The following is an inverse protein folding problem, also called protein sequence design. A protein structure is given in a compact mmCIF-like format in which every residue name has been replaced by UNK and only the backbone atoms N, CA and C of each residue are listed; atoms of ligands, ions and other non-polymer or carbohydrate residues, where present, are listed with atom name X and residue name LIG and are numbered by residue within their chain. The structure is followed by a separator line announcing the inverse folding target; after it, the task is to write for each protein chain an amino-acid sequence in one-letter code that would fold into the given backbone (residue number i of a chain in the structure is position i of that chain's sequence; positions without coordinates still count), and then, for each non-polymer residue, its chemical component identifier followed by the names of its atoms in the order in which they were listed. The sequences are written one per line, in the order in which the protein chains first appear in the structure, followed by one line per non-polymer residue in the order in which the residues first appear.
data_IF_442596550364
#
_entry.id   IF_442596550364
#
_cell.length_a   1.000
_cell.length_b   1.000
_cell.length_c   1.000
_cell.angle_alpha   90.00
_cell.angle_beta   90.00
_cell.angle_gamma   90.00
#
_symmetry.space_group_name_H-M   'P 1'
#
loop_
_entity.id
_entity.type
_entity.pdbx_description
1 polymer ?
#
# COMPACT_ATOMS: atom_id res chain seq x y z
N UNK A 1 -20.20 -10.29 -21.03
CA UNK A 1 -19.89 -9.14 -19.85
C UNK A 1 -19.93 -7.74 -20.47
N UNK A 2 -20.07 -6.81 -19.41
CA UNK A 2 -20.11 -5.41 -19.84
C UNK A 2 -18.78 -4.71 -20.29
N UNK A 3 -17.79 -5.38 -20.63
CA UNK A 3 -16.59 -4.87 -21.05
C UNK A 3 -15.73 -3.64 -20.42
N UNK A 4 -16.28 -4.02 -19.06
CA UNK A 4 -15.37 -3.00 -17.77
C UNK A 4 -14.13 -2.96 -17.38
N UNK A 5 -13.63 -2.32 -16.74
CA UNK A 5 -12.28 -2.55 -16.22
C UNK A 5 -12.69 -2.43 -14.80
N UNK A 6 -11.39 -3.43 -13.87
CA UNK A 6 -11.48 -3.46 -12.23
C UNK A 6 -9.93 -3.65 -11.86
N UNK A 7 -9.81 -3.11 -10.55
CA UNK A 7 -8.56 -3.71 -10.03
C UNK A 7 -8.84 -2.82 -9.04
N UNK A 8 -8.03 -3.25 -7.77
CA UNK A 8 -7.89 -3.01 -6.65
C UNK A 8 -6.94 -2.52 -5.56
N UNK A 9 -5.70 -2.53 -6.81
CA UNK A 9 -4.30 -2.03 -6.11
C UNK A 9 -4.16 -0.01 -6.41
N UNK A 10 -5.20 0.28 -5.34
CA UNK A 10 -5.28 1.29 -5.22
C UNK A 10 -4.05 2.79 -5.33
N UNK A 11 -3.13 1.96 -4.65
CA UNK A 11 -1.74 2.52 -4.39
C UNK A 11 -0.76 2.30 -4.88
N UNK A 12 -1.23 1.66 -5.97
CA UNK A 12 -0.03 1.27 -6.70
C UNK A 12 0.28 2.76 -7.81
N UNK A 13 1.43 2.80 -7.80
CA UNK A 13 1.85 4.45 -8.75
C UNK A 13 2.37 3.36 -10.29
N UNK A 14 3.21 2.11 -10.40
CA UNK A 14 3.62 1.61 -11.54
C UNK A 14 3.23 0.39 -11.90
N UNK A 15 2.06 0.09 -13.21
CA UNK A 15 1.98 -1.49 -13.17
C UNK A 15 2.31 -1.57 -14.28
N UNK A 16 3.52 -1.19 -14.83
CA UNK A 16 4.51 -1.73 -16.36
C UNK A 16 5.19 -2.99 -15.89
N UNK A 17 5.10 -3.58 -14.93
CA UNK A 17 5.10 -5.07 -14.59
C UNK A 17 3.95 -6.02 -14.98
N UNK A 18 2.92 -5.49 -15.15
CA UNK A 18 1.68 -5.83 -15.77
C UNK A 18 2.26 -6.95 -16.62
N UNK A 19 1.13 -8.30 -17.02
CA UNK A 19 1.78 -8.91 -17.97
C UNK A 19 3.30 -9.61 -18.25
N UNK A 20 3.86 -9.02 -17.50
CA UNK A 20 5.42 -9.54 -17.05
C UNK A 20 6.02 -10.86 -15.90
N UNK A 21 4.82 -10.54 -15.27
CA UNK A 21 4.73 -11.33 -13.85
C UNK A 21 4.56 -13.05 -14.49
N UNK A 22 5.39 -13.80 -13.69
CA UNK A 22 4.96 -15.10 -14.27
C UNK A 22 3.81 -15.18 -13.08
N UNK A 23 3.51 -15.27 -12.31
CA UNK A 23 2.26 -15.47 -11.55
C UNK A 23 2.03 -14.45 -10.20
N UNK A 24 1.02 -14.65 -10.05
CA UNK A 24 0.83 -14.24 -8.08
C UNK A 24 1.88 -13.57 -7.38
N UNK A 25 1.57 -12.35 -7.48
CA UNK A 25 2.91 -11.26 -6.28
C UNK A 25 2.34 -12.41 -4.97
N UNK A 26 3.33 -12.66 -3.97
CA UNK A 26 3.41 -13.18 -2.78
C UNK A 26 4.27 -12.91 -1.96
N UNK A 27 4.73 -13.46 -0.48
CA UNK A 27 5.46 -13.37 0.33
C UNK A 27 7.00 -14.55 -0.01
N UNK A 28 6.16 -15.12 -0.73
CA UNK A 28 7.98 -16.07 -1.32
C UNK A 28 8.10 -17.40 -0.85
N UNK A 29 7.74 -17.35 1.01
CA UNK A 29 7.67 -18.49 1.59
C UNK A 29 6.65 -18.06 2.52
N UNK A 30 6.44 -19.43 3.11
CA UNK A 30 5.46 -19.70 4.93
C UNK A 30 6.08 -18.44 5.36
N UNK A 31 4.75 -18.18 6.32
CA UNK A 31 5.13 -17.18 7.20
C UNK A 31 5.93 -17.64 8.30
N UNK A 32 5.59 -19.02 8.52
CA UNK A 32 5.93 -19.93 9.56
C UNK A 32 8.09 -20.07 9.13
N UNK A 33 8.40 -20.30 8.23
CA UNK A 33 9.26 -20.05 7.65
C UNK A 33 10.40 -18.58 7.86
N UNK A 34 9.93 -17.62 8.08
CA UNK A 34 10.49 -16.52 8.01
C UNK A 34 11.92 -16.65 9.43
N UNK A 35 11.14 -17.32 10.02
CA UNK A 35 12.53 -17.46 11.24
C UNK A 35 13.52 -18.51 11.16
N UNK A 36 13.75 -19.01 9.78
CA UNK A 36 14.71 -20.03 8.96
C UNK A 36 16.03 -19.03 8.34
N UNK A 37 15.45 -17.85 7.91
CA UNK A 37 16.38 -16.99 7.24
C UNK A 37 17.51 -16.38 7.99
N UNK A 38 18.84 -16.81 7.34
CA UNK A 38 19.63 -16.20 7.75
C UNK A 38 20.39 -14.63 7.22
N UNK A 39 19.86 -14.37 6.16
CA UNK A 39 20.05 -13.46 5.43
C UNK A 39 18.90 -12.29 4.84
N UNK A 40 18.31 -11.64 5.58
CA UNK A 40 16.93 -10.91 4.81
C UNK A 40 17.40 -9.28 4.23
N UNK A 41 17.46 -8.79 3.76
CA UNK A 41 16.91 -7.46 2.75
C UNK A 41 16.24 -7.04 2.45
N UNK A 42 15.40 -5.97 3.71
CA UNK A 42 14.00 -5.18 3.34
C UNK A 42 13.85 -4.58 2.21
N UNK A 43 13.25 -4.04 1.58
CA UNK A 43 13.43 -3.49 0.61
C UNK A 43 11.74 -2.23 0.57
N UNK A 44 11.90 -0.70 1.02
CA UNK A 44 10.80 -0.07 0.90
C UNK A 44 9.52 -0.39 2.07
N UNK A 45 9.92 -0.37 3.51
CA UNK A 45 8.61 -0.85 4.36
C UNK A 45 8.61 -0.46 5.73
N UNK A 46 7.61 0.41 6.22
CA UNK A 46 7.43 0.75 7.20
C UNK A 46 6.53 -0.40 8.27
N UNK A 47 8.05 -1.58 8.43
CA UNK A 47 7.59 -2.76 8.51
C UNK A 47 6.80 -3.12 9.72
N UNK A 48 7.25 -2.31 10.98
CA UNK A 48 6.54 -2.84 12.58
C UNK A 48 4.54 -2.41 11.70
N UNK A 49 4.54 -1.08 11.39
CA UNK A 49 3.28 -0.88 10.59
C UNK A 49 2.52 -1.54 10.01
N UNK A 50 3.14 -1.54 8.98
CA UNK A 50 2.52 -2.30 7.74
C UNK A 50 2.86 -4.03 7.89
N UNK A 51 3.34 -4.41 8.72
CA UNK A 51 3.07 -5.97 8.98
C UNK A 51 3.57 -6.67 10.54
N UNK A 52 3.49 -6.01 11.65
CA UNK A 52 3.33 -6.24 12.82
C UNK A 52 4.05 -7.96 12.95
N UNK A 53 3.19 -8.93 12.78
CA UNK A 53 3.48 -10.27 12.87
C UNK A 53 4.87 -10.77 12.17
N UNK A 54 5.10 -10.26 10.63
CA UNK A 54 6.11 -10.28 10.08
C UNK A 54 7.30 -9.80 11.50
N UNK A 55 7.21 -8.28 11.29
CA UNK A 55 8.25 -7.94 12.20
C UNK A 55 9.07 -8.87 13.85
N UNK A 56 7.86 -9.04 13.93
CA UNK A 56 7.45 -9.26 15.37
C UNK A 56 8.57 -11.33 14.61
N UNK A 57 8.29 -12.21 13.73
CA UNK A 57 8.95 -13.19 13.55
C UNK A 57 10.57 -12.98 12.99
N UNK A 58 10.27 -12.03 12.35
CA UNK A 58 12.09 -11.00 11.93
C UNK A 58 13.14 -11.14 13.19
N UNK A 59 12.39 -10.52 14.01
CA UNK A 59 12.73 -10.36 15.30
C UNK A 59 13.40 -11.59 16.12
N UNK A 60 12.49 -12.63 15.92
CA UNK A 60 12.69 -14.13 16.33
C UNK A 60 14.05 -14.21 15.92
N UNK A 61 13.92 -13.95 14.61
CA UNK A 61 15.02 -14.69 13.71
C UNK A 61 16.30 -13.87 13.59
N UNK A 62 16.12 -12.79 14.07
CA UNK A 62 17.61 -11.94 14.55
C UNK A 62 18.26 -12.65 15.78
N UNK A 63 17.43 -12.61 16.94
CA UNK A 63 17.30 -13.38 18.09
C UNK A 63 18.11 -14.40 17.78
N UNK A 64 18.41 -15.60 16.79
CA UNK A 64 18.93 -16.60 16.32
C UNK A 64 19.75 -16.59 15.11
N UNK A 65 20.29 -15.10 15.24
CA UNK A 65 21.47 -14.83 14.49
C UNK A 65 21.43 -14.48 12.83
N UNK A 66 19.93 -14.37 12.32
CA UNK A 66 19.80 -13.79 11.32
C UNK A 66 19.95 -12.41 11.37
N UNK A 67 20.72 -11.86 10.19
CA UNK A 67 21.11 -10.38 9.61
C UNK A 67 20.04 -9.88 8.75
N UNK A 68 18.89 -8.76 9.41
CA UNK A 68 18.19 -8.21 8.40
C UNK A 68 19.20 -6.86 8.46
N UNK A 69 18.67 -6.74 6.87
CA UNK A 69 19.62 -5.53 6.80
C UNK A 69 18.03 -4.51 5.86
N UNK A 70 18.38 -2.86 5.30
CA UNK A 70 17.26 -2.20 5.38
C UNK A 70 17.91 -1.57 3.92
N UNK A 71 17.14 -1.36 2.96
CA UNK A 71 16.63 -0.21 2.09
C UNK A 71 15.73 0.43 2.09
N UNK A 72 15.55 1.64 2.64
CA UNK A 72 14.31 2.52 2.91
C UNK A 72 14.63 3.99 2.88
N UNK A 73 13.37 4.96 3.15
CA UNK A 73 13.62 6.10 2.64
C UNK A 73 13.78 6.91 4.15
N UNK A 74 13.42 6.08 5.54
CA UNK A 74 13.26 6.65 6.75
C UNK A 74 13.76 5.56 7.75
N UNK A 75 15.17 5.98 8.55
CA UNK A 75 15.49 5.02 9.65
C UNK A 75 14.51 4.58 10.36
N UNK A 76 13.53 3.72 10.57
CA UNK A 76 12.37 3.54 11.81
C UNK A 76 12.99 2.81 12.72
N UNK A 77 12.70 2.85 14.00
CA UNK A 77 13.05 1.71 14.77
C UNK A 77 12.11 0.60 14.88
N UNK A 78 12.88 -0.71 14.01
CA UNK A 78 12.29 -1.97 14.23
C UNK A 78 12.26 -2.82 15.74
N UNK A 79 12.80 -2.49 16.15
CA UNK A 79 12.99 -3.08 18.05
C UNK A 79 13.80 -4.12 17.51
N UNK A 80 14.40 -4.55 16.52
CA UNK A 80 15.76 -5.41 16.50
C UNK A 80 16.80 -4.40 15.95
N UNK A 81 17.71 -5.30 16.31
CA UNK A 81 19.29 -4.90 15.58
C UNK A 81 19.12 -4.67 14.36
N UNK A 82 19.38 -3.98 13.39
CA UNK A 82 19.69 -3.96 12.07
C UNK A 82 20.85 -4.21 11.62
N UNK A 83 21.69 -4.68 11.16
CA UNK A 83 22.92 -5.44 10.62
C UNK A 83 23.57 -4.34 9.40
N UNK A 84 22.88 -3.60 8.44
CA UNK A 84 23.20 -3.02 7.56
C UNK A 84 22.07 -1.74 7.54
N UNK A 85 22.06 -0.49 7.07
CA UNK A 85 20.69 0.07 6.75
C UNK A 85 21.56 1.08 4.88
N UNK A 86 20.50 1.46 4.41
CA UNK A 86 21.35 2.04 3.73
C UNK A 86 19.59 2.92 3.53
N UNK A 87 19.69 4.09 4.08
CA UNK A 87 19.01 4.91 3.83
C UNK A 87 19.02 6.93 2.30
N UNK A 88 18.20 6.36 1.79
CA UNK A 88 17.91 7.33 0.94
C UNK A 88 17.01 8.00 0.44
N UNK A 89 17.01 9.33 -0.84
CA UNK A 89 15.81 9.50 -0.90
C UNK A 89 14.88 8.58 -1.61
N UNK A 90 13.43 8.89 -1.71
CA UNK A 90 12.01 7.43 -2.74
C UNK A 90 13.06 7.68 -3.81
N UNK A 91 13.13 8.48 -4.48
CA UNK A 91 14.22 8.48 -6.40
C UNK A 91 15.19 7.78 -6.24
N UNK A 92 15.68 7.81 -5.56
CA UNK A 92 16.99 7.29 -5.37
C UNK A 92 17.26 5.13 -4.89
N UNK A 93 15.97 5.17 -4.52
CA UNK A 93 15.65 3.76 -3.97
C UNK A 93 16.25 2.38 -4.98
N UNK A 94 16.18 2.91 -6.37
CA UNK A 94 16.39 2.07 -7.44
C UNK A 94 17.84 1.75 -7.71
N UNK A 95 18.67 3.01 -7.76
CA UNK A 95 20.04 3.20 -7.80
C UNK A 95 20.81 2.44 -6.79
N UNK A 96 20.47 2.43 -5.38
CA UNK A 96 20.78 1.97 -4.70
C UNK A 96 20.70 0.39 -4.17
N UNK A 97 19.36 0.24 -4.76
CA UNK A 97 18.86 -1.20 -4.33
C UNK A 97 20.03 -2.07 -6.04
N UNK A 98 20.29 -1.59 -6.50
CA UNK A 98 21.00 -2.05 -7.73
C UNK A 98 22.31 -1.44 -7.60
N UNK A 99 23.22 -0.92 -6.82
CA UNK A 99 24.25 -0.78 -6.06
C UNK A 99 24.26 -1.07 -5.22
N UNK A 100 23.76 -2.16 -4.96
CA UNK A 100 24.37 -3.25 -3.55
C UNK A 100 25.57 -3.96 -3.44
N UNK A 101 26.01 -4.28 -5.03
CA UNK A 101 27.34 -5.28 -5.22
C UNK A 101 28.51 -4.24 -4.50
N UNK A 102 29.10 -5.15 -4.04
CA UNK A 102 30.08 -4.98 -3.14
C UNK A 102 29.88 -3.90 -1.94
N UNK A 103 28.87 -3.82 -1.64
CA UNK A 103 28.59 -3.16 0.00
C UNK A 103 28.24 -4.05 0.99
N UNK A 104 28.00 -3.43 2.08
CA UNK A 104 28.25 -4.40 3.22
C UNK A 104 26.39 -5.10 3.51
N UNK A 105 25.48 -4.61 2.95
CA UNK A 105 24.61 -5.23 2.28
C UNK A 105 24.67 -6.51 1.32
N UNK A 106 25.23 -6.11 0.02
CA UNK A 106 25.51 -7.22 -0.44
C UNK A 106 26.20 -8.22 -0.19
N UNK A 107 27.09 -8.03 0.51
CA UNK A 107 27.89 -8.95 0.95
C UNK A 107 27.30 -9.70 2.32
N UNK A 108 26.74 -8.98 2.98
CA UNK A 108 25.63 -10.22 3.59
C UNK A 108 24.54 -10.78 3.13
N UNK A 109 24.07 -10.56 2.40
CA UNK A 109 23.00 -11.48 1.39
C UNK A 109 23.54 -12.05 0.76
N UNK A 110 25.22 -12.30 0.26
CA UNK A 110 25.83 -13.63 -0.44
C UNK A 110 26.36 -14.35 0.43
N UNK A 111 26.72 -13.92 1.40
CA UNK A 111 26.65 -15.05 2.47
C UNK A 111 25.78 -15.89 3.47
N UNK A 112 24.72 -15.17 2.91
CA UNK A 112 23.17 -16.21 3.65
C UNK A 112 22.95 -17.72 2.86
N UNK A 113 23.21 -18.57 3.26
CA UNK A 113 22.29 -19.88 2.72
C UNK A 113 20.90 -19.97 2.90
N UNK A 114 20.24 -19.01 3.27
CA UNK A 114 18.79 -18.91 3.55
C UNK A 114 18.59 -17.74 3.54
N UNK A 115 18.60 -16.84 2.47
CA UNK A 115 19.01 -15.77 1.81
C UNK A 115 17.41 -15.24 1.21
N UNK A 116 16.53 -13.86 1.93
CA UNK A 116 15.80 -13.13 0.81
C UNK A 116 15.89 -11.98 1.19
N UNK A 117 15.25 -11.05 0.14
CA UNK A 117 14.54 -9.55 -0.23
C UNK A 117 13.00 -9.91 -0.76
N UNK A 118 12.77 -9.09 0.76
CA UNK A 118 11.18 -8.75 1.01
C UNK A 118 10.89 -7.23 0.47
N UNK A 119 10.33 -7.08 0.07
CA UNK A 119 9.33 -5.59 -0.66
C UNK A 119 8.51 -5.60 -0.14
N UNK A 120 8.67 -4.49 0.62
CA UNK A 120 7.32 -3.99 1.63
C UNK A 120 6.40 -2.76 0.67
N UNK A 121 5.51 -2.14 0.93
CA UNK A 121 4.26 -1.30 1.18
C UNK A 121 5.05 -0.45 0.22
N UNK A 122 5.51 0.33 0.45
CA UNK A 122 6.98 1.73 0.13
C UNK A 122 7.19 1.43 -1.01
N UNK A 123 7.84 -0.17 -1.20
CA UNK A 123 8.60 -0.54 -2.61
C UNK A 123 7.74 -0.82 -3.81
N UNK A 124 6.23 -1.50 -3.37
CA UNK A 124 5.44 -2.09 -3.78
C UNK A 124 4.58 -0.65 -4.84
N UNK A 125 4.68 0.61 -3.80
CA UNK A 125 3.62 1.51 -4.25
C UNK A 125 4.96 2.48 -4.91
N UNK A 126 5.90 2.57 -5.05
CA UNK A 126 6.96 3.25 -5.40
C UNK A 126 6.56 3.34 -7.08
N UNK A 127 6.42 5.01 -7.59
CA UNK A 127 6.47 4.72 -9.19
C UNK A 127 7.40 3.97 -10.17
N UNK A 128 8.00 3.17 -9.44
CA UNK A 128 8.98 2.37 -9.99
C UNK A 128 9.57 1.40 -9.55
N UNK A 129 8.16 0.59 -9.25
CA UNK A 129 7.59 -0.98 -8.41
C UNK A 129 8.15 -2.08 -9.38
N UNK A 130 8.16 -1.89 -10.52
CA UNK A 130 8.17 -2.67 -11.91
C UNK A 130 10.04 -3.08 -11.56
N UNK A 131 10.38 -2.34 -11.89
CA UNK A 131 11.68 -1.99 -11.64
C UNK A 131 12.44 -1.83 -10.40
N UNK A 132 11.91 -2.23 -9.72
CA UNK A 132 12.65 -2.36 -8.18
C UNK A 132 12.14 -3.80 -7.68
N UNK A 133 11.46 -4.18 -8.10
CA UNK A 133 10.56 -6.04 -8.31
C UNK A 133 11.92 -6.51 -9.44
N UNK A 134 12.33 -6.28 -10.46
CA UNK A 134 13.40 -6.61 -11.35
C UNK A 134 14.92 -6.98 -11.12
N UNK A 135 15.13 -5.72 -9.81
CA UNK A 135 16.69 -5.19 -9.38
C UNK A 135 16.70 -6.08 -8.34
N UNK A 136 15.69 -6.32 -7.42
CA UNK A 136 15.67 -7.59 -6.13
C UNK A 136 15.61 -8.87 -6.55
N UNK A 137 15.01 -9.43 -8.09
CA UNK A 137 15.83 -10.20 -8.49
C UNK A 137 16.59 -10.95 -9.00
N UNK A 138 17.40 -9.83 -9.98
CA UNK A 138 18.64 -9.47 -10.14
C UNK A 138 20.03 -9.79 -9.04
N UNK A 139 19.81 -10.05 -8.02
CA UNK A 139 20.65 -10.00 -6.43
C UNK A 139 20.29 -11.61 -6.41
N UNK A 140 19.54 -12.26 -6.92
CA UNK A 140 19.77 -13.75 -6.64
C UNK A 140 19.40 -14.58 -5.47
N UNK A 141 19.05 -13.88 -4.58
CA UNK A 141 18.27 -14.67 -3.57
C UNK A 141 16.29 -14.85 -4.02
N UNK A 142 16.01 -15.37 -2.77
CA UNK A 142 14.31 -15.31 -2.57
C UNK A 142 14.02 -14.25 -2.48
N UNK A 143 13.12 -13.81 -3.71
CA UNK A 143 12.09 -12.61 -3.64
C UNK A 143 10.56 -12.88 -3.07
N UNK A 144 10.96 -12.10 -2.32
CA UNK A 144 9.05 -11.94 -1.57
C UNK A 144 8.47 -10.49 -1.49
N UNK A 145 7.24 -10.46 -1.68
CA UNK A 145 6.32 -9.43 -1.08
C UNK A 145 5.64 -9.28 0.05
N UNK A 146 5.84 -8.53 1.02
CA UNK A 146 4.83 -8.65 2.24
C UNK A 146 4.04 -8.59 2.49
N UNK A 147 2.90 -7.75 1.29
CA UNK A 147 1.58 -7.74 0.81
C UNK A 147 1.12 -6.32 1.30
N UNK A 148 0.26 -5.86 0.41
CA UNK A 148 -0.35 -4.67 1.11
C UNK A 148 -0.92 -4.13 1.25
N UNK A 149 -2.13 -5.11 1.33
CA UNK A 149 -3.52 -5.48 2.22
C UNK A 149 -4.13 -6.86 2.59
N UNK A 150 -4.97 -6.91 3.40
CA UNK A 150 -5.33 -8.74 3.96
C UNK A 150 -5.30 -9.54 2.91
N UNK A 151 -6.03 -9.04 1.31
CA UNK A 151 -6.06 -9.93 0.85
C UNK A 151 -5.98 -9.75 -1.08
N UNK A 152 -4.74 -9.47 -1.05
CA UNK A 152 -4.24 -8.58 -2.34
C UNK A 152 -4.29 -9.93 -3.31
N UNK A 153 -3.51 -11.28 -2.45
CA UNK A 153 -3.33 -12.52 -3.04
C UNK A 153 -4.55 -12.84 -3.65
N UNK A 154 -5.76 -12.79 -3.05
CA UNK A 154 -7.37 -13.58 -3.09
C UNK A 154 -7.73 -12.44 -4.37
N UNK A 155 -7.85 -10.98 -4.60
CA UNK A 155 -7.69 -10.51 -5.31
C UNK A 155 -7.31 -10.93 -7.21
N UNK A 156 -6.33 -11.02 -6.51
CA UNK A 156 -5.78 -12.14 -8.50
C UNK A 156 -5.65 -13.33 -8.44
N UNK A 157 -6.26 -14.00 -7.29
CA UNK A 157 -6.68 -15.40 -7.66
C UNK A 157 -8.44 -15.17 -8.16
N UNK A 158 -9.05 -14.01 -7.81
CA UNK A 158 -10.29 -13.91 -8.36
C UNK A 158 -10.55 -13.46 -9.77
N UNK A 159 -8.86 -13.19 -10.29
CA UNK A 159 -8.93 -12.50 -11.36
C UNK A 159 -8.75 -10.84 -11.79
N UNK A 160 -8.46 -10.35 -10.61
CA UNK A 160 -8.15 -9.08 -10.94
C UNK A 160 -6.43 -8.76 -11.21
N UNK A 161 -5.52 -7.85 -12.01
CA UNK A 161 -6.69 -6.74 -12.49
C UNK A 161 -7.82 -7.21 -13.46
N UNK A 162 -8.72 -6.45 -13.81
CA UNK A 162 -9.12 -6.97 -15.21
C UNK A 162 -9.57 -5.68 -15.92
N UNK A 163 -9.03 -5.92 -17.36
CA UNK A 163 -9.71 -4.73 -18.30
C UNK A 163 -8.47 -3.15 -18.24
N UNK A 164 -7.58 -3.04 -17.97
CA UNK A 164 -6.53 -2.30 -17.59
C UNK A 164 -5.75 -2.30 -16.28
N UNK A 165 -5.30 -1.02 -15.68
CA UNK A 165 -5.19 -1.14 -14.29
C UNK A 165 -6.18 0.40 -13.64
N UNK A 166 -6.15 0.89 -12.27
CA UNK A 166 -6.84 1.49 -11.42
C UNK A 166 -7.00 2.79 -12.43
N UNK A 167 -6.18 3.12 -13.31
CA UNK A 167 -6.00 4.45 -13.90
C UNK A 167 -7.03 4.05 -15.28
N UNK A 168 -6.84 3.09 -15.93
CA UNK A 168 -8.09 2.74 -16.90
C UNK A 168 -9.27 2.47 -16.43
N UNK A 169 -9.79 1.95 -15.25
CA UNK A 169 -10.82 2.50 -13.97
C UNK A 169 -11.51 3.60 -13.96
N UNK A 170 -10.32 4.13 -13.90
CA UNK A 170 -11.17 5.88 -13.38
C UNK A 170 -11.25 6.36 -14.50
N UNK A 171 -10.86 6.42 -15.66
CA UNK A 171 -11.52 6.85 -17.25
C UNK A 171 -12.82 6.77 -17.32
N UNK A 172 -13.42 5.69 -16.63
CA UNK A 172 -15.19 5.23 -17.15
C UNK A 172 -16.01 6.33 -16.53
N UNK A 173 -17.03 6.57 -17.44
CA UNK A 173 -18.05 7.25 -17.06
C UNK A 173 -19.07 6.74 -16.04
N UNK A 174 -18.75 5.54 -15.78
CA UNK A 174 -19.72 4.70 -14.68
C UNK A 174 -18.88 4.52 -13.79
N UNK A 175 -18.73 4.69 -12.56
CA UNK A 175 -18.27 3.84 -11.17
C UNK A 175 -18.04 3.40 -10.44
N UNK A 176 -18.09 2.13 -10.05
CA UNK A 176 -18.14 1.09 -8.91
C UNK A 176 -17.24 1.22 -8.05
N UNK A 177 -17.25 1.75 -6.80
CA UNK A 177 -16.36 1.81 -5.79
C UNK A 177 -16.81 1.26 -5.12
N UNK A 178 -16.29 0.13 -4.44
CA UNK A 178 -16.60 -0.89 -3.25
C UNK A 178 -15.38 -0.58 -2.19
N UNK A 179 -15.89 -0.50 -1.26
CA UNK A 179 -14.98 -0.47 0.17
C UNK A 179 -13.57 0.53 0.16
N UNK A 180 -13.77 1.54 -0.54
CA UNK A 180 -12.48 2.13 -0.89
C UNK A 180 -13.28 3.85 -0.61
N UNK A 181 -12.22 4.45 0.39
CA UNK A 181 -12.12 5.93 -0.21
C UNK A 181 -11.41 6.30 -0.88
N UNK A 182 -11.11 6.90 -2.07
CA UNK A 182 -10.43 7.20 -2.90
C UNK A 182 -9.74 8.36 -2.81
N UNK A 183 -10.01 9.70 -1.85
CA UNK A 183 -9.51 10.26 -1.82
C UNK A 183 -8.46 10.01 -0.43
N UNK A 184 -8.71 8.66 0.33
CA UNK A 184 -7.55 8.24 1.16
C UNK A 184 -7.05 7.19 0.86
N UNK A 185 -7.32 6.43 -0.40
CA UNK A 185 -6.47 5.17 -0.42
C UNK A 185 -5.98 4.69 -2.13
N UNK A 186 -6.20 6.18 -3.04
CA UNK A 186 -6.01 6.01 -4.33
C UNK A 186 -3.96 6.41 -3.88
N UNK A 187 -2.92 6.46 -4.88
CA UNK A 187 -1.66 6.47 -4.94
C UNK A 187 -1.33 8.08 -4.97
N UNK A 188 -2.46 8.85 -5.93
CA UNK A 188 -2.93 9.74 -6.14
C UNK A 188 -3.89 10.14 -5.89
N UNK A 189 -4.62 10.65 -4.64
CA UNK A 189 -5.48 11.15 -4.45
C UNK A 189 -6.25 12.10 -5.37
N UNK A 190 -5.83 13.23 -5.51
CA UNK A 190 -6.50 14.52 -6.64
C UNK A 190 -6.31 13.73 -7.78
N UNK A 191 -5.72 13.34 -8.65
CA UNK A 191 -6.16 12.43 -10.01
C UNK A 191 -7.26 11.66 -9.22
N UNK A 192 -7.83 10.82 -9.02
CA UNK A 192 -8.59 9.78 -8.55
C UNK A 192 -10.34 10.85 -8.01
N UNK A 193 -10.08 11.59 -7.12
CA UNK A 193 -11.26 12.59 -6.82
C UNK A 193 -11.01 13.66 -8.02
N UNK A 194 -10.55 13.91 -8.71
CA UNK A 194 -10.81 14.86 -10.09
C UNK A 194 -11.37 13.61 -11.27
N UNK A 195 -11.01 12.37 -11.10
CA UNK A 195 -11.18 11.67 -12.15
C UNK A 195 -13.03 11.08 -11.99
N UNK A 196 -13.14 11.11 -10.61
CA UNK A 196 -14.60 10.59 -9.98
C UNK A 196 -15.65 11.48 -10.14
N UNK A 197 -15.19 13.18 -9.78
CA UNK A 197 -16.29 14.11 -9.81
C UNK A 197 -16.43 14.16 -11.50
N UNK A 198 -15.09 13.88 -12.17
CA UNK A 198 -15.74 13.83 -13.61
C UNK A 198 -16.23 12.61 -14.08
N UNK A 199 -16.68 11.47 -13.52
CA UNK A 199 -17.32 10.56 -13.98
C UNK A 199 -18.97 11.22 -14.39
N UNK A 200 -19.81 10.23 -15.01
CA UNK A 200 -21.00 10.67 -15.01
C UNK A 200 -21.98 9.92 -14.30
N UNK A 201 -21.44 8.93 -13.74
CA UNK A 201 -22.37 8.42 -12.39
C UNK A 201 -21.29 7.50 -11.28
N UNK A 202 -21.54 7.45 -10.09
CA UNK A 202 -20.67 6.93 -9.42
C UNK A 202 -21.95 6.43 -8.12
N UNK A 203 -21.48 4.79 -7.92
CA UNK A 203 -21.97 3.72 -7.00
C UNK A 203 -21.07 3.52 -6.33
N UNK A 204 -21.06 4.15 -5.06
CA UNK A 204 -20.33 3.89 -3.58
C UNK A 204 -21.31 2.67 -2.86
N UNK A 205 -19.96 1.60 -3.01
CA UNK A 205 -20.84 -0.02 -1.83
C UNK A 205 -19.69 0.30 -0.64
N UNK A 206 -20.23 0.56 0.32
CA UNK A 206 -19.95 0.70 1.57
C UNK A 206 -20.26 0.18 3.03
N UNK A 207 -18.96 -0.28 4.20
CA UNK A 207 -19.61 0.22 5.36
C UNK A 207 -19.77 1.34 5.95
N UNK A 208 -19.16 2.40 5.87
CA UNK A 208 -19.44 3.19 6.30
C UNK A 208 -19.66 4.39 5.17
N UNK A 209 -19.96 5.40 5.21
CA UNK A 209 -20.94 6.51 4.65
C UNK A 209 -19.89 8.36 4.22
N UNK A 210 -18.30 7.73 3.90
CA UNK A 210 -17.63 8.75 3.46
C UNK A 210 -18.11 9.69 2.24
N UNK A 211 -18.42 8.74 1.08
CA UNK A 211 -18.66 8.98 -0.09
C UNK A 211 -19.86 9.95 -0.55
N UNK A 212 -20.43 10.60 0.75
CA UNK A 212 -21.86 11.42 0.22
C UNK A 212 -21.37 12.58 -0.30
N UNK A 213 -20.47 12.89 -0.85
CA UNK A 213 -19.94 14.18 -1.52
C UNK A 213 -19.70 13.94 -3.01
N UNK A 214 -19.01 12.44 -3.28
CA UNK A 214 -19.39 11.82 -4.78
C UNK A 214 -20.00 11.43 -5.58
N UNK A 215 -20.84 10.74 -4.82
CA UNK A 215 -21.47 9.65 -4.79
C UNK A 215 -22.78 9.85 -5.43
N UNK A 216 -23.61 9.04 -6.52
CA UNK A 216 -24.60 9.66 -6.67
C UNK A 216 -25.49 8.19 -5.93
N UNK A 217 -25.39 7.28 -5.81
CA UNK A 217 -25.45 5.84 -4.96
C UNK A 217 -24.91 5.51 -3.82
N UNK A 218 -25.33 5.31 -3.26
CA UNK A 218 -24.64 4.56 -2.02
C UNK A 218 -25.54 3.17 -1.31
N UNK A 219 -24.76 2.59 -1.82
CA UNK A 219 -25.59 0.98 -1.22
C UNK A 219 -24.64 0.33 -0.05
N UNK A 220 -25.18 -0.06 1.52
CA UNK A 220 -24.94 -0.32 2.39
C UNK A 220 -24.25 -1.68 2.50
N UNK A 221 -22.93 -2.36 2.59
CA UNK A 221 -22.59 -3.46 2.50
C UNK A 221 -22.17 -3.87 3.72
N UNK A 222 -22.07 -5.09 4.32
CA UNK A 222 -21.70 -5.52 6.01
C UNK A 222 -19.96 -5.55 5.74
N UNK A 223 -19.29 -5.61 6.80
CA UNK A 223 -17.83 -5.25 6.74
C UNK A 223 -17.47 -6.89 7.07
N UNK A 224 -16.36 -7.35 7.37
CA UNK A 224 -16.21 -8.57 7.03
C UNK A 224 -16.80 -9.24 8.45
N UNK A 225 -16.49 -9.04 9.32
CA UNK A 225 -17.29 -9.43 10.65
C UNK A 225 -18.69 -9.82 10.48
N UNK A 226 -19.41 -9.61 10.11
CA UNK A 226 -21.15 -9.55 9.62
C UNK A 226 -20.91 -10.33 8.04
N UNK A 227 -20.07 -11.17 7.48
CA UNK A 227 -20.62 -11.41 6.41
C UNK A 227 -19.38 -12.95 6.16
N UNK A 228 -19.84 -14.02 5.95
CA UNK A 228 -18.95 -15.44 5.66
C UNK A 228 -18.23 -14.38 4.29
N UNK A 229 -16.82 -15.00 4.09
CA UNK A 229 -16.54 -14.72 3.72
C UNK A 229 -14.55 -15.21 3.14
N UNK A 230 -13.56 -15.24 1.99
CA UNK A 230 -12.58 -16.10 2.11
C UNK A 230 -11.26 -15.07 1.70
N UNK A 231 -10.32 -15.04 2.80
CA UNK A 231 -9.51 -14.19 2.14
C UNK A 231 -8.02 -15.19 1.98
N UNK A 232 -7.21 -14.57 1.48
CA UNK A 232 -5.76 -15.13 0.85
C UNK A 232 -5.09 -14.72 1.57
N UNK A 233 -4.23 -14.47 2.77
CA UNK A 233 -3.07 -13.98 3.26
C UNK A 233 -1.79 -14.29 2.13
N UNK A 234 -0.72 -13.05 2.65
CA UNK A 234 -0.05 -12.69 2.15
C UNK A 234 1.32 -13.94 1.53
N UNK A 235 1.00 -15.39 2.58
CA UNK A 235 1.80 -16.88 2.00
C UNK A 235 0.90 -17.58 0.89
N UNK A 236 -0.34 -16.87 0.54
CA UNK A 236 -0.69 -18.02 -0.14
C UNK A 236 -1.66 -19.04 0.69
N UNK A 237 -1.96 -18.66 1.83
CA UNK A 237 -3.37 -19.53 2.26
C UNK A 237 -4.57 -19.26 2.24
N UNK A 238 -5.21 -19.92 2.05
CA UNK A 238 -6.60 -19.95 1.82
C UNK A 238 -6.96 -20.04 3.22
N UNK A 239 -8.34 -18.69 3.89
CA UNK A 239 -8.92 -18.63 4.80
C UNK A 239 -10.48 -18.55 4.74
N UNK A 240 -11.05 -19.32 5.46
CA UNK A 240 -12.47 -18.72 5.08
C UNK A 240 -12.91 -18.73 6.66
N UNK A 241 -14.12 -17.87 6.85
CA UNK A 241 -14.93 -17.29 7.69
C UNK A 241 -16.04 -17.09 7.83
N UNK A 242 -16.49 -17.32 8.93
CA UNK A 242 -18.14 -17.04 9.25
C UNK A 242 -18.20 -15.80 9.65
N UNK A 243 -19.38 -14.72 9.34
CA UNK A 243 -20.07 -14.03 10.09
C UNK A 243 -20.16 -13.95 11.95
N UNK A 244 -19.50 -13.28 12.50
CA UNK A 244 -19.86 -13.03 13.82
C UNK A 244 -20.60 -12.83 14.66
N UNK A 245 -21.39 -12.07 13.75
CA UNK A 245 -22.54 -11.43 14.28
C UNK A 245 -23.70 -11.11 13.00
N UNK A 246 -24.59 -10.16 12.96
CA UNK A 246 -26.05 -9.95 12.15
C UNK A 246 -25.53 -8.61 11.26
N UNK A 247 -25.58 -8.60 9.74
CA UNK A 247 -25.28 -7.58 9.32
C UNK A 247 -25.97 -6.15 9.95
N UNK A 248 -25.50 -5.42 10.42
CA UNK A 248 -25.94 -3.61 10.48
C UNK A 248 -27.46 -3.48 9.46
N UNK A 249 -28.52 -3.03 10.13
CA UNK A 249 -29.98 -2.50 9.71
C UNK A 249 -29.91 -3.41 8.19
N UNK A 250 -29.91 -2.66 6.75
CA UNK A 250 -30.53 -3.13 5.89
C UNK A 250 -28.91 -3.43 4.98
N UNK A 251 -28.14 -3.54 5.69
CA UNK A 251 -26.52 -4.09 5.01
C UNK A 251 -26.56 -5.43 4.46
N UNK A 252 -26.39 -5.55 3.22
CA UNK A 252 -26.02 -6.91 2.98
C UNK A 252 -24.52 -7.44 2.72
N UNK A 253 -24.25 -8.65 2.49
CA UNK A 253 -23.07 -8.90 1.98
C UNK A 253 -22.34 -8.33 0.39
N UNK A 254 -21.62 -7.86 0.28
CA UNK A 254 -20.74 -7.27 -0.75
C UNK A 254 -21.09 -7.69 -1.74
N UNK A 255 -21.05 -9.01 -2.29
CA UNK A 255 -21.18 -9.88 -3.13
C UNK A 255 -22.03 -10.05 -3.84
N UNK A 256 -23.46 -9.90 -2.46
CA UNK A 256 -24.73 -10.36 -2.72
C UNK A 256 -25.32 -8.96 -3.86
N UNK A 257 -25.08 -7.91 -2.96
CA UNK A 257 -24.91 -6.58 -4.18
C UNK A 257 -24.37 -6.28 -5.61
N UNK A 258 -23.32 -6.78 -5.49
CA UNK A 258 -23.26 -7.15 -6.93
C UNK A 258 -23.65 -7.74 -7.79
N UNK A 259 -23.75 -9.45 -6.91
CA UNK A 259 -25.02 -10.45 -8.08
C UNK A 259 -26.18 -9.37 -8.26
N UNK A 260 -26.65 -9.27 -7.61
CA UNK A 260 -28.18 -8.57 -7.35
C UNK A 260 -28.26 -7.47 -8.42
N UNK A 261 -26.94 -6.42 -9.04
CA UNK A 261 -26.95 -5.21 -10.04
C UNK A 261 -26.33 -6.19 -11.41
N UNK A 262 -25.64 -7.34 -11.24
CA UNK A 262 -25.40 -8.26 -12.66
C UNK A 262 -27.10 -8.58 -12.88
N UNK A 263 -27.54 -9.31 -12.24
CA UNK A 263 -28.71 -9.93 -12.75
C UNK A 263 -29.59 -8.41 -13.14
N UNK A 264 -29.88 -7.74 -12.56
CA UNK A 264 -30.70 -6.74 -13.15
C UNK A 264 -29.72 -6.01 -14.50
N UNK A 265 -28.70 -5.99 -14.45
CA UNK A 265 -28.27 -5.51 -15.81
C UNK A 265 -28.23 -6.35 -17.10
N UNK A 266 -28.85 -7.39 -16.63
CA UNK A 266 -28.93 -8.60 -17.80
C UNK A 266 -27.80 -9.67 -18.14
N UNK A 267 -26.40 -9.54 -17.30
CA UNK A 267 -25.49 -10.16 -16.91
C UNK A 267 -25.46 -11.45 -17.02
N UNK A 268 -25.27 -12.45 -17.40
CA UNK A 268 -25.21 -14.09 -16.91
C UNK A 268 -23.89 -14.24 -15.96
N UNK A 269 -24.45 -15.29 -15.39
CA UNK A 269 -23.28 -16.02 -14.36
C UNK A 269 -23.31 -15.17 -12.67
N UNK A 270 -24.54 -14.22 -12.83
CA UNK A 270 -24.61 -14.28 -11.63
C UNK A 270 -25.57 -14.87 -10.61
N UNK A 271 -25.99 -16.34 -10.91
CA UNK A 271 -26.88 -17.09 -10.08
C UNK A 271 -26.44 -17.36 -8.77
N UNK A 272 -25.55 -17.21 -7.88
CA UNK A 272 -24.95 -17.14 -6.65
C UNK A 272 -26.02 -17.45 -5.90
N UNK A 273 -26.20 -18.11 -4.90
CA UNK A 273 -26.55 -18.04 -3.63
C UNK A 273 -26.06 -18.02 -2.46
N UNK A 274 -24.98 -19.19 -2.23
CA UNK A 274 -24.16 -18.82 -1.20
C UNK A 274 -22.89 -18.73 -2.08
N UNK A 275 -22.07 -18.44 -0.60
CA UNK A 275 -20.31 -17.36 -0.64
C UNK A 275 -19.53 -19.28 -0.65
N UNK A 276 -19.85 -20.21 -0.33
CA UNK A 276 -19.59 -21.21 -0.69
C UNK A 276 -19.25 -21.36 -2.53
N UNK A 277 -20.72 -21.13 -2.98
CA UNK A 277 -20.36 -21.85 -4.60
C UNK A 277 -19.72 -20.71 -5.45
N UNK A 278 -19.63 -19.16 -4.89
CA UNK A 278 -19.07 -18.27 -5.13
C UNK A 278 -17.07 -18.95 -4.92
N UNK A 279 -17.05 -19.33 -3.83
CA UNK A 279 -15.63 -19.88 -3.44
C UNK A 279 -15.34 -21.16 -4.21
N UNK A 280 -16.02 -21.96 -4.28
CA UNK A 280 -15.80 -23.22 -5.39
C UNK A 280 -15.25 -22.79 -6.75
N UNK A 281 -16.40 -21.88 -6.96
CA UNK A 281 -15.86 -21.64 -8.67
C UNK A 281 -14.86 -20.56 -8.70
N UNK A 282 -14.08 -19.81 -7.94
CA UNK A 282 -13.07 -19.33 -7.86
C UNK A 282 -11.79 -20.09 -7.66
N UNK A 283 -12.23 -21.18 -7.08
CA UNK A 283 -10.71 -22.15 -6.21
C UNK A 283 -10.78 -23.62 -7.07
N UNK A 284 -11.74 -23.90 -8.07
CA UNK A 284 -11.88 -24.94 -8.47
C UNK A 284 -11.13 -25.67 -9.20
N UNK A 285 -10.24 -26.62 -8.87
CA UNK A 285 -9.31 -27.18 -10.05
C UNK A 285 -8.03 -26.25 -9.81
N UNK A 286 -7.78 -25.58 -9.00
CA UNK A 286 -7.05 -24.20 -8.56
C UNK A 286 -6.07 -25.02 -7.79
N UNK A 287 -4.74 -25.82 -8.09
CA UNK A 287 -3.96 -25.26 -6.87
C UNK A 287 -3.11 -23.95 -6.32
N UNK A 288 -3.22 -23.20 -5.15
CA UNK A 288 -3.04 -22.32 -5.35
C UNK A 288 -1.72 -21.77 -5.29
N UNK A 289 -1.05 -23.23 -4.52
CA UNK A 289 0.68 -23.01 -4.74
C UNK A 289 1.29 -22.75 -5.91
N UNK A 290 0.61 -23.49 -6.92
CA UNK A 290 1.58 -23.45 -8.67
C UNK A 290 1.17 -21.90 -9.42
N UNK A 291 0.23 -20.96 -8.85
CA UNK A 291 0.01 -20.03 -9.32
C UNK A 291 1.07 -18.92 -9.02
N UNK A 292 1.09 -18.94 -7.48
CA UNK A 292 2.18 -17.76 -6.79
C UNK A 292 3.60 -17.95 -7.59
N UNK A 293 3.83 -16.75 -8.13
CA UNK A 293 5.52 -16.76 -8.32
C UNK A 293 5.88 -15.29 -8.30
N UNK A 294 7.30 -15.43 -7.74
CA UNK A 294 7.43 -13.64 -7.71
C UNK A 294 8.23 -13.77 -8.97
N UNK A 295 8.85 -14.46 -10.10
CA UNK A 295 9.41 -14.10 -10.86
C UNK A 295 8.81 -13.08 -11.65
N UNK A 296 9.75 -11.75 -12.66
CA UNK A 296 9.37 -11.08 -13.69
C UNK A 296 10.44 -11.36 -14.48
N UNK A 297 9.83 -10.89 -15.33
CA UNK A 297 10.28 -11.09 -17.26
C UNK A 297 10.08 -9.69 -17.77
N UNK A 298 11.48 -8.77 -17.02
CA UNK A 298 11.77 -7.72 -16.97
C UNK A 298 13.45 -7.20 -16.60
N UNK A 299 14.01 -6.50 -17.56
CA UNK A 299 15.29 -6.55 -16.95
C UNK A 299 15.42 -5.34 -16.20
N UNK A 300 16.10 -5.02 -15.41
CA UNK A 300 16.36 -3.96 -14.47
C UNK A 300 17.15 -2.53 -14.68
N UNK A 301 16.35 -1.95 -15.38
CA UNK A 301 16.87 -0.64 -16.16
C UNK A 301 16.99 0.61 -15.13
N UNK A 302 17.79 1.56 -16.04
CA UNK A 302 17.99 2.67 -14.96
C UNK A 302 16.57 3.08 -14.16
N UNK A 303 16.87 3.73 -13.41
CA UNK A 303 15.95 4.81 -12.78
C UNK A 303 15.74 6.07 -13.52
N UNK A 304 14.52 6.53 -13.21
CA UNK A 304 14.20 7.96 -13.74
C UNK A 304 14.98 8.91 -12.53
N UNK A 305 15.57 10.09 -13.55
CA UNK A 305 16.40 11.19 -12.69
C UNK A 305 16.13 11.48 -11.30
N UNK A 306 16.50 11.64 -10.21
CA UNK A 306 15.13 12.32 -9.01
C UNK A 306 15.36 13.86 -9.68
N UNK A 307 14.15 14.15 -8.93
CA UNK A 307 13.35 15.48 -8.73
C UNK A 307 14.41 16.79 -8.05
N UNK A 308 14.29 17.84 -9.26
CA UNK A 308 15.28 18.84 -8.41
C UNK A 308 14.78 19.44 -6.66
N UNK A 309 13.26 19.22 -6.76
CA UNK A 309 11.91 19.68 -5.20
C UNK A 309 12.81 18.97 -4.17
N UNK A 310 12.12 18.81 -3.27
CA UNK A 310 11.75 18.16 -2.11
C UNK A 310 10.89 17.50 -2.28
N UNK A 311 10.88 16.15 -2.04
CA UNK A 311 10.90 15.04 -1.92
C UNK A 311 9.69 14.41 -0.71
N UNK A 312 8.72 13.24 -1.40
CA UNK A 312 7.73 13.22 -0.30
C UNK A 312 8.17 11.94 0.20
N UNK A 313 7.82 11.48 1.33
CA UNK A 313 8.02 10.45 1.86
C UNK A 313 6.54 10.10 2.21
N UNK A 314 5.58 9.25 1.91
CA UNK A 314 4.30 8.79 2.30
C UNK A 314 4.25 7.84 2.93
N UNK A 315 4.38 7.31 4.54
CA UNK A 315 3.42 6.14 5.24
C UNK A 315 2.12 6.07 5.47
N UNK A 316 1.54 5.02 4.90
CA UNK A 316 0.06 5.08 5.28
C UNK A 316 0.20 4.26 6.86
N UNK A 317 0.10 5.16 7.86
CA UNK A 317 -0.04 4.82 9.27
C UNK A 317 -1.16 3.67 9.46
N UNK A 318 -1.08 2.99 10.65
CA UNK A 318 -1.42 1.53 10.76
C UNK A 318 -3.20 1.73 10.93
N UNK A 319 -3.74 2.88 11.83
CA UNK A 319 -5.21 3.31 11.94
C UNK A 319 -5.65 4.20 10.79
N UNK A 320 -4.53 4.25 9.89
CA UNK A 320 -5.21 5.51 8.72
C UNK A 320 -5.26 4.08 7.68
N UNK A 321 -5.40 3.25 7.23
CA UNK A 321 -5.13 2.10 6.64
C UNK A 321 -6.60 1.87 5.88
N UNK A 322 -7.44 1.45 6.49
CA UNK A 322 -8.73 1.56 5.82
C UNK A 322 -10.07 1.73 6.70
N UNK A 323 -10.93 1.61 5.96
CA UNK A 323 -12.72 2.81 6.94
C UNK A 323 -12.60 2.26 7.88
N UNK A 324 -12.47 1.02 8.71
CA UNK A 324 -12.53 0.42 9.57
C UNK A 324 -11.98 1.06 11.08
N UNK A 325 -10.50 1.12 10.57
CA UNK A 325 -9.64 1.17 11.44
C UNK A 325 -9.34 3.24 12.02
N UNK A 326 -9.82 3.83 10.68
CA UNK A 326 -10.12 5.26 10.74
C UNK A 326 -11.52 5.46 11.85
N UNK A 327 -12.32 4.57 11.62
CA UNK A 327 -13.33 4.70 12.68
C UNK A 327 -13.71 4.03 13.88
N UNK A 328 -12.61 3.43 14.52
CA UNK A 328 -12.55 2.52 15.87
C UNK A 328 -11.91 3.70 16.87
N UNK A 329 -12.91 3.93 17.56
CA UNK A 329 -13.02 4.97 18.58
C UNK A 329 -11.57 4.35 19.75
N UNK A 330 -11.14 3.53 19.59
CA UNK A 330 -9.80 2.85 20.83
C UNK A 330 -9.03 3.34 20.05
N UNK A 331 -8.68 2.79 18.70
CA UNK A 331 -7.44 2.51 18.28
C UNK A 331 -7.00 4.32 17.97
N UNK A 332 -7.89 5.42 17.79
CA UNK A 332 -8.11 6.58 17.41
C UNK A 332 -7.36 7.52 18.88
N UNK A 333 -7.37 6.53 19.81
CA UNK A 333 -7.00 7.42 20.98
C UNK A 333 -5.59 6.87 21.25
N UNK A 334 -5.15 6.39 20.24
CA UNK A 334 -3.29 5.72 20.48
C UNK A 334 -2.44 6.88 20.04
N UNK A 335 -0.83 6.71 20.37
CA UNK A 335 -0.06 7.38 19.29
C UNK A 335 -0.28 6.89 17.89
N UNK A 336 -0.27 5.72 17.46
CA UNK A 336 -0.29 5.66 15.88
C UNK A 336 -1.94 6.42 15.41
N UNK A 337 -2.47 6.90 15.87
CA UNK A 337 -3.58 7.72 15.24
C UNK A 337 -3.48 9.14 15.36
N UNK A 338 -2.36 10.02 15.81
CA UNK A 338 -1.79 11.30 15.93
C UNK A 338 -1.93 11.75 14.74
N UNK A 339 -2.91 12.67 14.45
CA UNK A 339 -2.51 13.32 13.16
C UNK A 339 -1.24 13.72 12.33
N UNK A 340 -0.92 13.84 11.28
CA UNK A 340 0.16 13.78 10.50
C UNK A 340 0.56 14.87 10.97
N UNK A 341 1.94 15.26 10.32
CA UNK A 341 2.99 16.34 10.73
C UNK A 341 3.58 16.09 9.42
N UNK A 342 4.58 17.44 9.54
CA UNK A 342 4.99 17.34 8.01
C UNK A 342 6.92 17.24 9.02
N UNK A 343 7.08 16.08 9.06
CA UNK A 343 8.84 15.52 9.67
C UNK A 343 9.87 15.82 8.81
N UNK A 344 10.98 16.64 8.88
CA UNK A 344 12.18 16.69 8.15
C UNK A 344 13.44 16.94 9.11
N UNK A 345 14.16 16.86 8.52
CA UNK A 345 15.48 16.75 9.23
C UNK A 345 15.82 18.24 9.46
N UNK A 346 17.25 18.49 10.72
CA UNK A 346 17.55 19.84 11.26
C UNK A 346 18.20 20.75 9.90
N UNK A 347 18.65 19.82 9.03
CA UNK A 347 18.93 20.83 8.01
C UNK A 347 18.03 21.61 7.49
N UNK A 348 17.18 20.71 6.55
CA UNK A 348 16.05 21.15 5.95
C UNK A 348 15.55 22.24 6.62
N UNK A 349 14.68 21.84 8.26
CA UNK A 349 14.31 23.19 8.98
C UNK A 349 15.26 24.23 8.71
N UNK A 350 16.29 23.90 9.01
CA UNK A 350 17.04 25.14 9.20
C UNK A 350 16.89 26.20 7.86
N UNK A 351 17.06 25.56 6.62
CA UNK A 351 17.08 25.69 5.28
C UNK A 351 15.40 26.72 4.71
N UNK A 352 14.75 26.27 5.33
CA UNK A 352 13.50 26.81 5.31
C UNK A 352 13.32 27.68 6.59
N UNK A 353 14.09 27.79 7.38
CA UNK A 353 13.92 29.13 8.63
C UNK A 353 12.99 28.51 9.37
N UNK A 354 11.81 27.50 9.62
CA UNK A 354 11.04 26.61 10.25
C UNK A 354 11.52 26.09 11.56
N UNK A 355 10.87 26.46 12.62
CA UNK A 355 11.34 25.98 14.12
C UNK A 355 9.99 24.58 14.26
N UNK A 356 10.38 22.92 15.02
CA UNK A 356 9.48 22.22 14.80
C UNK A 356 8.59 23.02 15.91
N UNK A 357 7.01 22.25 15.36
CA UNK A 357 6.06 22.84 16.34
C UNK A 357 5.42 24.02 15.53
N UNK A 358 5.77 24.67 14.46
CA UNK A 358 5.66 26.12 13.92
C UNK A 358 4.82 25.19 13.37
N UNK A 359 3.46 26.09 12.19
CA UNK A 359 3.15 25.52 11.21
C UNK A 359 3.69 25.92 9.84
N UNK A 360 3.16 24.81 8.98
CA UNK A 360 3.83 25.19 7.96
C UNK A 360 2.46 24.64 6.71
N UNK A 361 2.80 25.19 5.59
CA UNK A 361 2.34 24.59 4.59
C UNK A 361 2.69 23.98 3.53
N UNK A 362 2.40 22.68 3.80
CA UNK A 362 2.65 21.81 2.86
C UNK A 362 2.21 21.75 1.54
N UNK A 363 2.66 22.10 -0.06
CA UNK A 363 1.86 22.40 -1.57
C UNK A 363 2.40 20.57 -2.14
N UNK A 364 1.50 20.62 -3.08
CA UNK A 364 1.75 19.35 -3.78
C UNK A 364 1.28 19.74 -4.95
N UNK A 365 1.48 19.82 -5.87
CA UNK A 365 0.18 19.79 -7.40
C UNK A 365 -0.14 21.37 -6.85
N UNK A 366 -1.50 21.09 -7.53
CA UNK A 366 -2.93 22.37 -6.88
C UNK A 366 -3.57 21.98 -5.22
N UNK A 367 -2.83 21.01 -4.70
CA UNK A 367 -3.46 21.09 -3.44
C UNK A 367 -2.35 20.94 -2.42
N UNK A 368 -2.91 21.56 -1.11
CA UNK A 368 -2.37 21.82 0.32
C UNK A 368 -2.70 21.15 1.31
N UNK A 369 -1.55 21.02 2.58
CA UNK A 369 -1.91 20.83 3.73
C UNK A 369 -1.40 21.91 4.92
N UNK A 370 -1.95 21.93 6.00
CA UNK A 370 -1.31 22.81 7.01
C UNK A 370 -1.15 21.83 8.03
N UNK A 371 0.14 22.00 7.87
CA UNK A 371 0.68 20.57 9.21
C UNK A 371 1.69 21.40 10.27
N UNK A 372 1.67 20.37 11.41
CA UNK A 372 3.15 21.18 12.18
C UNK A 372 4.60 20.65 11.84
N UNK A 373 5.72 21.73 11.44
CA UNK A 373 6.87 21.01 11.03
C UNK A 373 7.09 20.04 12.51
N UNK A 374 7.60 19.20 12.00
CA UNK A 374 8.72 18.11 13.63
C UNK A 374 9.91 17.88 12.80
N UNK A 375 10.80 17.71 14.00
CA UNK A 375 11.99 17.54 13.53
C UNK A 375 12.11 16.15 13.70
N UNK A 376 12.88 15.22 12.73
CA UNK A 376 12.91 13.52 12.19
C UNK A 376 14.79 13.90 12.17
N UNK A 377 15.55 13.67 12.66
CA UNK A 377 17.16 13.35 12.02
C UNK A 377 17.26 11.70 11.37
N UNK A 378 15.95 11.34 11.53
CA UNK A 378 15.86 9.93 10.95
C UNK A 378 15.68 10.43 9.08
N UNK A 379 15.60 11.04 8.39
CA UNK A 379 15.17 11.06 7.20
C UNK A 379 16.50 12.10 6.13
N UNK A 380 16.98 11.02 5.25
CA UNK A 380 17.39 12.17 4.10
C UNK A 380 17.37 13.17 4.01
N UNK A 381 18.25 14.05 3.34
CA UNK A 381 18.54 15.38 2.87
C UNK A 381 17.48 15.29 1.85
N UNK A 382 16.77 16.66 1.25
CA UNK A 382 15.56 17.11 0.65
C UNK A 382 14.38 15.89 0.44
N UNK A 383 14.10 15.56 1.80
CA UNK A 383 13.15 14.86 1.64
C UNK A 383 11.80 15.44 2.83
N UNK A 384 10.81 15.42 3.22
CA UNK A 384 9.51 15.05 3.73
C UNK A 384 8.96 14.66 4.17
N UNK A 385 8.46 13.69 5.06
CA UNK A 385 7.88 12.44 5.35
C UNK A 385 6.60 13.25 5.84
N UNK A 386 5.35 12.69 4.85
CA UNK A 386 4.03 13.46 5.32
C UNK A 386 3.18 12.01 5.13
N UNK A 387 2.53 11.84 5.83
CA UNK A 387 1.41 10.44 5.95
C UNK A 387 0.54 10.65 4.73
N UNK A 388 0.17 9.68 4.14
CA UNK A 388 -1.11 9.46 3.47
C UNK A 388 -2.18 9.64 4.42
N UNK A 389 -3.57 8.99 3.66
CA UNK A 389 -4.74 8.54 3.97
C UNK A 389 -4.97 9.29 5.38
N UNK A 390 -4.83 10.12 5.50
CA UNK A 390 -5.67 10.84 6.97
C UNK A 390 -6.36 12.41 5.91
N UNK A 391 -7.26 12.76 6.21
CA UNK A 391 -7.99 14.13 6.37
C UNK A 391 -7.02 15.27 5.72
N UNK A 392 -6.48 15.88 6.87
CA UNK A 392 -5.11 16.83 7.17
C UNK A 392 -4.95 16.52 5.56
N UNK A 393 -4.32 15.63 4.99
CA UNK A 393 -3.52 15.34 3.87
C UNK A 393 -3.86 14.94 2.60
N UNK A 394 -5.12 14.95 2.66
CA UNK A 394 -6.44 14.01 1.52
C UNK A 394 -6.16 15.06 0.12
N UNK A 395 -5.93 16.06 0.90
CA UNK A 395 -6.00 17.20 -0.64
C UNK A 395 -4.43 17.32 -0.79
N UNK A 396 -3.44 16.24 -0.56
CA UNK A 396 -1.93 16.15 -1.14
C UNK A 396 -1.90 15.07 -2.60
N UNK A 397 -1.09 15.60 -3.32
CA UNK A 397 -1.27 14.66 -4.69
C UNK A 397 -0.55 13.02 -4.26
N UNK A 398 -0.31 12.60 -5.01
CA UNK A 398 0.81 11.68 -5.44
C UNK A 398 1.83 11.14 -3.80
N UNK A 399 1.71 9.79 -3.54
CA UNK A 399 2.21 9.32 -2.32
C UNK A 399 3.82 9.51 -2.38
N UNK A 400 4.34 9.42 -3.75
CA UNK A 400 5.70 10.06 -3.90
C UNK A 400 5.97 11.07 -5.39
N UNK A 401 6.58 11.93 -5.19
CA UNK A 401 6.95 13.03 -5.92
C UNK A 401 7.64 14.42 -5.04
N UNK A 402 7.13 15.29 -5.75
CA UNK A 402 8.07 16.52 -5.93
C UNK A 402 6.55 16.91 -4.44
N UNK A 403 7.30 18.18 -3.51
CA UNK A 403 6.65 18.71 -2.28
C UNK A 403 7.19 20.40 -2.70
N UNK A 404 6.58 21.16 -1.61
CA UNK A 404 6.98 22.44 -1.74
C UNK A 404 6.97 22.85 -0.07
N UNK A 405 7.35 22.96 0.68
CA UNK A 405 7.00 23.65 2.12
C UNK A 405 7.56 25.21 2.55
N UNK A 406 6.47 25.99 2.73
CA UNK A 406 6.29 27.23 3.77
C UNK A 406 5.94 27.35 4.81
N UNK A 407 6.75 27.94 5.69
CA UNK A 407 6.04 28.83 6.90
C UNK A 407 5.08 29.67 6.68
N UNK A 408 4.21 29.46 7.58
CA UNK A 408 2.82 30.35 7.38
C UNK A 408 2.92 31.12 8.64
N UNK A 409 2.64 32.56 7.88
CA UNK A 409 3.00 33.69 8.96
C UNK A 409 2.16 33.45 10.02
N UNK A 410 1.96 33.50 11.30
CA UNK A 410 1.36 33.82 12.03
C UNK A 410 0.96 34.83 11.84
N UNK A 411 -0.79 34.66 11.53
CA UNK A 411 -1.29 36.04 12.07
C UNK A 411 -1.61 36.93 13.10
N UNK A 412 -0.98 38.18 13.64
CA UNK A 412 -1.90 38.51 14.91
C UNK A 412 -2.87 38.22 14.52
N UNK A 413 -3.33 37.93 15.83
CA UNK A 413 -5.12 37.43 16.06
C UNK A 413 -5.59 38.58 16.42
N UNK A 414 -6.52 38.71 15.44
CA UNK A 414 -7.23 40.15 15.99
C UNK A 414 -8.31 40.20 16.88
#
# INVERSE_FOLDING_TARGET
GLGGSADFRLRHADFSGDGKRAGIPWLGLPVAAIDQLDRVLIVGSFLRKDHPLIAQRLRQAVKRGCQVSVLHAVEDDWLMPIAHKKIVAPAAMLAALRGLEGTPIGESLRSGKNAAVLLGNFAQQHPQAAQLHAAAQALGCRVGFLGEAANSVGGYLAGLPLGGDVHAVLKKKTLLVMNAEPELDCADPQAAMQAIRAAGFVVALGAFRPARDYADVLLPIAPFTETAGTFVSTEGRVQSFNPAVRPLGDARPGWKVLRVLGSLAGVPGFDYETHAQLREEILRGKDVATLLSNRIELAAAGGSPAPAGLQRIADVPIYFADPLVRRAPSLQKTHDAQPPRAWMNAQLLRSLGVAAGQPVRVQQGPGEARLLAALDARLPDGCVRVAAAHASTADLGSLFGELSVAAVAVGKAA
#
